data_IF_325762773234
#
_entry.id   IF_325762773234
#
_cell.length_a   1.000
_cell.length_b   1.000
_cell.length_c   1.000
_cell.angle_alpha   90.00
_cell.angle_beta   90.00
_cell.angle_gamma   90.00
#
_symmetry.space_group_name_H-M   'P 1'
#
loop_
_entity.id
_entity.type
_entity.pdbx_description
1 polymer ?
#
# COMPACT_ATOMS: atom_id res chain seq x y z
N UNK A 1 11.46 10.04 69.86
CA UNK A 1 10.88 10.32 69.11
C UNK A 1 11.24 9.03 68.24
N UNK A 2 10.34 8.09 68.12
CA UNK A 2 10.83 7.12 66.42
C UNK A 2 9.79 7.39 65.14
N UNK A 3 10.75 7.71 64.23
CA UNK A 3 10.18 7.84 63.09
C UNK A 3 10.09 6.44 62.20
N UNK A 4 9.11 6.43 61.61
CA UNK A 4 8.65 5.23 61.08
C UNK A 4 8.41 5.45 59.36
N UNK A 5 9.69 5.12 58.84
CA UNK A 5 9.35 5.29 57.24
C UNK A 5 8.07 4.45 56.33
N UNK A 6 7.37 4.97 55.85
CA UNK A 6 6.48 4.16 54.87
C UNK A 6 6.94 4.21 53.84
N UNK A 7 7.50 2.74 53.32
CA UNK A 7 8.08 3.05 51.98
C UNK A 7 6.36 2.81 50.91
N UNK A 8 5.96 3.14 50.08
CA UNK A 8 5.44 3.37 49.57
C UNK A 8 5.49 2.57 48.32
N UNK A 9 5.01 1.20 48.12
CA UNK A 9 5.31 0.52 47.10
C UNK A 9 4.44 0.61 45.93
N UNK A 10 4.64 1.46 45.08
CA UNK A 10 3.82 1.24 43.71
C UNK A 10 3.93 0.23 42.25
N UNK A 11 2.96 -0.59 42.66
CA UNK A 11 2.69 -1.58 41.40
C UNK A 11 1.88 -0.91 40.31
N UNK A 12 3.04 -1.14 39.22
CA UNK A 12 2.82 -0.64 37.88
C UNK A 12 1.73 -1.81 37.06
N UNK A 13 0.51 -2.42 37.86
CA UNK A 13 0.02 -2.88 36.35
C UNK A 13 -0.04 -2.72 35.11
N UNK A 14 0.83 -3.18 34.04
CA UNK A 14 1.07 -3.50 33.02
C UNK A 14 -0.22 -4.22 32.53
N UNK A 15 -1.27 -3.71 32.15
CA UNK A 15 -2.41 -4.50 31.10
C UNK A 15 -2.00 -4.66 29.97
N UNK A 16 -1.50 -5.64 30.07
CA UNK A 16 -1.05 -6.53 28.54
C UNK A 16 -2.69 -7.01 27.68
N UNK A 17 -2.82 -5.64 27.52
CA UNK A 17 -4.12 -5.91 26.28
C UNK A 17 -3.88 -6.85 24.98
N UNK A 18 -3.77 -8.00 25.41
CA UNK A 18 -3.97 -9.14 24.48
C UNK A 18 -5.32 -8.96 23.38
N UNK A 19 -5.00 -8.12 22.21
CA UNK A 19 -5.86 -8.45 21.12
C UNK A 19 -5.99 -9.76 20.92
N UNK A 20 -7.17 -10.00 21.00
CA UNK A 20 -7.40 -11.47 20.92
C UNK A 20 -7.66 -11.58 19.30
N UNK A 21 -6.86 -12.46 18.92
CA UNK A 21 -6.49 -12.71 17.10
C UNK A 21 -7.96 -13.33 17.12
N UNK A 22 -8.54 -13.05 16.42
CA UNK A 22 -9.80 -13.27 16.52
C UNK A 22 -9.34 -14.45 14.94
N UNK A 23 -9.13 -15.45 15.08
CA UNK A 23 -8.99 -16.33 13.32
C UNK A 23 -8.94 -15.53 11.95
N UNK A 24 -8.73 -14.50 11.39
CA UNK A 24 -9.22 -14.69 10.08
C UNK A 24 -9.24 -16.10 8.88
N UNK A 25 -10.17 -16.05 8.87
CA UNK A 25 -10.50 -17.06 8.35
C UNK A 25 -9.95 -16.37 6.46
N UNK A 26 -9.64 -17.41 6.01
CA UNK A 26 -8.82 -17.60 4.80
C UNK A 26 -9.53 -18.87 3.92
N UNK A 27 -10.39 -18.06 2.41
CA UNK A 27 -10.76 -19.52 1.52
C UNK A 27 -9.66 -19.14 0.75
N UNK A 28 -9.56 -20.28 0.25
CA UNK A 28 -8.84 -20.60 -1.01
C UNK A 28 -9.20 -21.49 -2.46
N UNK A 29 -9.49 -20.64 -3.30
CA UNK A 29 -9.69 -21.34 -4.52
C UNK A 29 -8.91 -21.19 -5.62
N UNK A 30 -9.09 -21.82 -6.91
CA UNK A 30 -8.77 -21.53 -8.48
C UNK A 30 -9.31 -20.61 -9.08
N UNK A 31 -9.47 -19.42 -9.39
CA UNK A 31 -10.02 -18.61 -9.96
C UNK A 31 -10.36 -18.65 -11.31
N UNK A 32 -11.18 -19.52 -11.90
CA UNK A 32 -11.47 -20.03 -13.64
C UNK A 32 -12.09 -18.64 -14.11
N UNK A 33 -12.90 -17.76 -13.57
CA UNK A 33 -13.31 -16.69 -14.35
C UNK A 33 -12.22 -15.34 -13.95
N UNK A 34 -11.44 -15.74 -13.94
CA UNK A 34 -10.32 -14.36 -13.53
C UNK A 34 -9.87 -14.66 -15.25
N UNK A 35 -10.21 -12.87 -15.75
CA UNK A 35 -9.46 -12.82 -17.21
C UNK A 35 -7.67 -13.38 -16.99
N UNK A 36 -7.32 -13.64 -18.58
CA UNK A 36 -5.73 -14.05 -19.02
C UNK A 36 -5.60 -15.43 -18.93
N UNK A 37 -6.36 -16.48 -19.09
CA UNK A 37 -6.10 -17.12 -18.96
C UNK A 37 -4.91 -18.17 -20.19
N UNK A 38 -5.39 -17.29 -21.37
CA UNK A 38 -4.57 -18.05 -22.43
C UNK A 38 -2.74 -17.78 -21.90
N UNK A 39 -2.59 -16.95 -21.02
CA UNK A 39 -0.97 -16.67 -20.56
C UNK A 39 -1.05 -17.16 -19.18
N UNK A 40 -1.77 -17.78 -18.37
CA UNK A 40 -1.42 -18.51 -16.98
C UNK A 40 -1.41 -19.43 -17.44
N UNK A 41 -0.98 -20.34 -16.51
CA UNK A 41 -1.06 -21.73 -15.79
C UNK A 41 -2.13 -22.32 -14.40
N UNK A 42 -1.73 -21.07 -13.66
CA UNK A 42 -2.53 -21.41 -12.74
C UNK A 42 -2.87 -19.64 -12.01
N UNK A 43 -3.85 -19.84 -11.37
CA UNK A 43 -4.43 -18.29 -10.84
C UNK A 43 -5.37 -18.69 -9.45
N UNK A 44 -4.67 -18.39 -8.23
CA UNK A 44 -5.08 -19.33 -6.73
C UNK A 44 -5.93 -17.71 -6.11
N UNK A 45 -6.90 -17.54 -5.18
CA UNK A 45 -8.07 -16.46 -4.91
C UNK A 45 -7.47 -16.96 -3.72
N UNK A 46 -7.18 -16.02 -3.00
CA UNK A 46 -6.79 -16.30 -1.39
C UNK A 46 -7.68 -15.03 -1.06
N UNK A 47 -8.90 -14.88 -0.20
CA UNK A 47 -9.84 -14.61 0.03
C UNK A 47 -10.08 -14.18 1.66
N UNK A 48 -10.19 -12.91 2.49
CA UNK A 48 -10.51 -12.96 3.51
C UNK A 48 -11.41 -11.64 3.59
N UNK A 49 -12.58 -12.09 3.98
CA UNK A 49 -13.69 -10.93 4.65
C UNK A 49 -13.99 -10.86 5.93
N UNK A 50 -14.52 -9.93 6.40
CA UNK A 50 -14.13 -9.15 7.45
C UNK A 50 -15.18 -8.16 7.42
N UNK A 51 -16.23 -7.75 8.15
CA UNK A 51 -17.22 -6.42 8.14
C UNK A 51 -17.69 -5.85 6.95
N UNK A 52 -17.98 -6.90 5.78
CA UNK A 52 -18.06 -6.26 4.73
C UNK A 52 -16.49 -5.49 4.04
N UNK A 53 -15.36 -5.74 4.34
CA UNK A 53 -14.20 -5.32 3.70
C UNK A 53 -13.79 -6.95 3.49
N UNK A 54 -13.60 -6.73 1.91
CA UNK A 54 -13.28 -8.21 1.41
C UNK A 54 -11.86 -7.64 0.76
N UNK A 55 -10.89 -9.01 1.08
CA UNK A 55 -9.48 -8.51 0.45
C UNK A 55 -9.42 -10.22 -0.37
N UNK A 56 -8.55 -9.56 -1.22
CA UNK A 56 -8.57 -11.10 -2.44
C UNK A 56 -7.16 -10.38 -2.66
N UNK A 57 -6.06 -11.87 -2.70
CA UNK A 57 -4.54 -12.12 -3.37
C UNK A 57 -4.53 -13.08 -4.40
N UNK A 58 -4.64 -12.96 -5.58
CA UNK A 58 -4.55 -13.54 -6.29
C UNK A 58 -2.83 -14.29 -6.88
N UNK A 59 -2.57 -15.26 -6.62
CA UNK A 59 -1.64 -16.33 -6.65
C UNK A 59 -1.55 -17.19 -8.67
N UNK A 60 -0.56 -15.57 -9.12
CA UNK A 60 -0.84 -16.43 -10.39
C UNK A 60 0.71 -16.76 -10.86
N UNK A 61 0.21 -18.20 -10.98
CA UNK A 61 1.20 -18.54 -12.04
C UNK A 61 1.51 -18.47 -13.75
N UNK A 62 2.34 -17.39 -14.52
CA UNK A 62 2.41 -17.76 -15.59
C UNK A 62 2.97 -18.71 -16.59
N UNK A 63 2.73 -18.84 -17.99
CA UNK A 63 3.52 -19.80 -19.00
C UNK A 63 4.80 -19.61 -19.09
N UNK A 64 5.52 -18.41 -18.89
CA UNK A 64 6.93 -18.53 -18.39
C UNK A 64 7.45 -18.91 -17.42
N UNK A 65 6.63 -19.61 -16.03
CA UNK A 65 7.10 -19.75 -14.20
C UNK A 65 7.06 -18.76 -14.02
N UNK A 66 7.18 -17.51 -14.54
CA UNK A 66 7.27 -16.20 -13.99
C UNK A 66 5.76 -16.01 -12.67
N UNK A 67 5.87 -15.74 -11.59
CA UNK A 67 4.70 -15.82 -10.62
C UNK A 67 4.53 -14.06 -10.13
N UNK A 68 3.66 -14.01 -10.28
CA UNK A 68 3.18 -12.37 -9.88
C UNK A 68 1.38 -12.55 -8.91
N UNK A 69 1.64 -11.75 -7.64
CA UNK A 69 0.17 -11.26 -6.88
C UNK A 69 -0.37 -10.02 -7.80
N UNK A 70 -1.62 -10.65 -7.75
CA UNK A 70 -2.59 -9.34 -7.97
C UNK A 70 -3.48 -9.15 -6.53
N UNK A 71 -3.78 -7.63 -6.57
CA UNK A 71 -4.39 -7.34 -5.05
C UNK A 71 -5.90 -7.00 -5.57
N UNK A 72 -6.76 -7.46 -5.18
CA UNK A 72 -8.15 -6.73 -5.21
C UNK A 72 -8.65 -6.33 -3.92
N UNK A 73 -8.96 -5.10 -3.46
CA UNK A 73 -10.27 -4.58 -2.00
C UNK A 73 -11.17 -3.91 -2.27
N UNK A 74 -12.37 -4.87 -2.00
CA UNK A 74 -13.23 -3.61 -1.58
C UNK A 74 -13.35 -3.67 -0.07
N UNK A 75 -13.03 -2.67 0.42
CA UNK A 75 -13.39 -1.98 1.79
C UNK A 75 -13.05 -0.57 1.74
N UNK A 76 -13.93 -0.12 3.05
CA UNK A 76 -14.00 1.45 3.37
C UNK A 76 -13.27 1.78 4.41
N UNK A 77 -12.36 1.07 4.93
CA UNK A 77 -11.92 1.21 6.13
C UNK A 77 -10.39 1.53 5.68
N UNK A 78 -9.39 2.17 6.07
CA UNK A 78 -8.04 2.17 5.99
C UNK A 78 -7.27 1.05 6.19
N UNK A 79 -5.73 1.30 5.44
CA UNK A 79 -5.41 -0.03 5.33
C UNK A 79 -4.55 -0.48 6.35
N UNK A 80 -4.29 -0.18 7.62
CA UNK A 80 -3.69 -0.53 8.98
C UNK A 80 -4.67 -1.50 9.71
N UNK A 81 -6.40 -0.99 9.29
CA UNK A 81 -7.55 -1.97 9.68
C UNK A 81 -7.36 -3.45 9.10
N UNK A 82 -6.83 -3.63 7.87
CA UNK A 82 -7.20 -4.23 6.83
C UNK A 82 -5.60 -4.86 7.27
N UNK A 83 -4.73 -4.77 8.03
CA UNK A 83 -3.58 -5.77 8.42
C UNK A 83 -3.84 -6.97 8.37
N UNK A 84 -4.57 -7.37 9.56
CA UNK A 84 -4.45 -8.53 9.97
C UNK A 84 -5.41 -9.81 8.73
N UNK A 85 -6.01 -8.75 7.97
CA UNK A 85 -6.15 -9.96 6.56
C UNK A 85 -5.25 -10.40 5.79
N UNK A 86 -4.65 -9.51 5.53
CA UNK A 86 -3.76 -9.33 4.54
C UNK A 86 -2.65 -10.35 5.04
N UNK A 87 -2.34 -10.20 6.48
CA UNK A 87 -1.19 -10.83 6.86
C UNK A 87 -1.39 -12.53 6.85
N UNK A 88 -2.45 -12.83 6.99
CA UNK A 88 -3.23 -14.11 7.15
C UNK A 88 -3.26 -14.46 5.88
N UNK A 89 -3.75 -13.70 4.77
CA UNK A 89 -3.39 -14.19 3.20
C UNK A 89 -2.28 -14.57 3.34
N UNK A 90 -1.43 -13.46 2.85
CA UNK A 90 0.04 -13.63 2.86
C UNK A 90 0.76 -15.19 3.29
N UNK A 91 0.20 -14.97 4.68
CA UNK A 91 0.73 -16.34 5.50
C UNK A 91 0.49 -17.89 4.61
N UNK A 92 -0.49 -17.39 4.29
CA UNK A 92 -1.31 -19.10 3.37
C UNK A 92 -0.60 -19.12 1.82
N UNK A 93 -0.56 -18.01 1.52
CA UNK A 93 0.37 -17.61 -0.15
C UNK A 93 1.88 -18.45 0.10
N UNK A 94 2.20 -18.09 1.28
CA UNK A 94 4.14 -18.38 1.92
C UNK A 94 4.12 -19.49 2.16
N UNK A 95 2.95 -20.24 2.76
CA UNK A 95 3.17 -21.52 2.93
C UNK A 95 3.34 -22.68 1.55
N UNK A 96 2.52 -21.63 0.66
CA UNK A 96 2.29 -22.66 -0.42
C UNK A 96 3.60 -22.33 -1.39
N UNK A 97 3.92 -20.85 -1.64
CA UNK A 97 5.10 -20.33 -2.51
C UNK A 97 5.41 -19.56 -1.65
N UNK A 98 6.91 -19.62 -1.09
CA UNK A 98 7.50 -18.24 -0.91
C UNK A 98 7.47 -17.04 -1.42
N UNK A 99 7.34 -16.20 -0.72
CA UNK A 99 7.02 -14.83 -1.28
C UNK A 99 8.47 -14.45 -1.83
N UNK A 100 9.44 -14.79 -1.60
CA UNK A 100 10.70 -14.39 -2.49
C UNK A 100 10.67 -15.34 -4.32
N UNK A 101 9.63 -16.13 -3.99
CA UNK A 101 9.37 -16.57 -5.41
C UNK A 101 8.51 -15.91 -6.44
N UNK A 102 7.76 -14.61 -6.15
CA UNK A 102 6.76 -13.99 -6.86
C UNK A 102 7.69 -12.32 -7.24
N UNK A 103 7.83 -11.81 -8.43
CA UNK A 103 8.29 -11.09 -9.44
C UNK A 103 7.53 -9.42 -8.48
N UNK A 104 5.96 -9.41 -8.57
CA UNK A 104 5.56 -8.42 -8.32
C UNK A 104 4.32 -8.41 -7.67
N UNK A 105 4.02 -7.64 -7.46
CA UNK A 105 2.72 -7.19 -7.01
C UNK A 105 1.75 -5.98 -7.54
N UNK A 106 0.71 -6.62 -8.28
CA UNK A 106 -0.35 -5.73 -8.82
C UNK A 106 -1.24 -5.06 -8.02
N UNK A 107 -1.32 -3.62 -7.44
CA UNK A 107 -2.19 -3.27 -6.33
C UNK A 107 -3.69 -2.45 -6.93
N UNK A 108 -3.50 -2.27 -8.30
CA UNK A 108 -4.70 -0.88 -8.54
C UNK A 108 -4.41 0.25 -7.49
N UNK A 109 -5.44 1.41 -7.66
CA UNK A 109 -5.06 2.29 -7.21
C UNK A 109 -4.39 2.44 -5.49
N UNK A 110 -3.83 2.87 -5.66
CA UNK A 110 -2.74 3.50 -4.40
C UNK A 110 -4.40 3.96 -2.93
N UNK A 111 -4.71 4.71 -3.49
CA UNK A 111 -5.71 4.92 -2.64
C UNK A 111 -6.76 4.93 -3.46
N UNK A 112 -8.34 4.84 -2.55
CA UNK A 112 -9.52 4.24 -2.88
C UNK A 112 -10.30 4.35 -1.44
N UNK A 113 -12.35 4.41 -1.97
CA UNK A 113 -12.72 4.17 -1.00
C UNK A 113 -12.56 5.15 -0.14
N UNK A 114 -12.13 6.44 0.23
CA UNK A 114 -12.12 7.57 0.97
C UNK A 114 -10.50 7.35 1.78
N UNK A 115 -9.72 6.48 1.78
CA UNK A 115 -8.36 6.19 2.59
C UNK A 115 -7.47 6.97 1.42
N UNK A 116 -6.94 8.04 2.00
CA UNK A 116 -6.12 9.03 0.76
C UNK A 116 -4.48 8.68 1.58
N UNK A 117 -4.70 7.75 2.73
CA UNK A 117 -3.33 7.85 3.48
C UNK A 117 -1.97 8.08 2.75
N UNK A 118 -2.08 6.79 2.01
CA UNK A 118 -1.23 6.39 0.96
C UNK A 118 -1.08 7.69 -0.64
N UNK A 119 -1.64 8.67 -0.44
CA UNK A 119 -1.78 9.60 -1.54
C UNK A 119 -1.34 11.18 -0.96
N UNK A 120 -1.61 11.54 0.14
CA UNK A 120 -1.02 12.38 1.06
C UNK A 120 0.31 12.93 0.51
N UNK A 121 1.30 12.13 1.20
CA UNK A 121 2.46 12.13 1.29
C UNK A 121 3.20 12.12 0.20
N UNK A 122 2.66 11.84 -1.44
CA UNK A 122 2.69 12.16 -2.81
C UNK A 122 2.49 13.28 -3.27
N UNK A 123 1.05 13.62 -2.76
CA UNK A 123 0.61 15.17 -3.23
C UNK A 123 1.81 16.05 -2.51
N UNK A 124 2.21 15.83 -1.31
CA UNK A 124 3.05 16.82 -0.79
C UNK A 124 4.44 17.09 -1.10
N UNK A 125 5.29 15.85 -1.53
CA UNK A 125 5.77 16.05 -2.67
C UNK A 125 5.91 16.48 -3.88
N UNK A 126 4.78 16.43 -4.62
CA UNK A 126 4.72 16.64 -6.28
C UNK A 126 4.48 18.17 -5.49
N UNK A 127 4.00 18.74 -4.76
CA UNK A 127 3.81 20.28 -5.03
C UNK A 127 5.44 21.23 -4.31
N UNK A 128 6.24 20.40 -4.37
CA UNK A 128 7.76 20.46 -3.68
C UNK A 128 8.55 20.69 -5.18
N UNK A 129 8.07 19.68 -6.06
CA UNK A 129 8.92 19.19 -7.17
C UNK A 129 9.01 20.33 -8.12
N UNK A 130 9.99 21.29 -8.45
CA UNK A 130 10.55 21.83 -9.33
C UNK A 130 10.53 21.21 -11.08
N UNK A 131 10.33 20.23 -10.86
CA UNK A 131 10.12 19.37 -12.38
C UNK A 131 8.67 19.05 -12.54
N UNK A 132 8.10 19.07 -11.64
CA UNK A 132 6.78 18.74 -11.45
C UNK A 132 6.06 20.24 -11.89
N UNK A 133 6.33 20.93 -11.25
CA UNK A 133 5.67 22.35 -11.17
C UNK A 133 5.75 23.02 -12.75
N UNK A 134 7.18 22.57 -13.38
CA UNK A 134 7.05 23.05 -14.83
C UNK A 134 6.74 22.03 -15.69
N UNK A 135 6.27 21.03 -15.35
CA UNK A 135 5.60 19.75 -16.25
C UNK A 135 4.28 20.10 -16.38
N UNK A 136 3.46 20.75 -15.16
CA UNK A 136 1.84 20.66 -15.53
C UNK A 136 1.78 22.61 -15.88
N UNK A 137 3.09 23.49 -15.28
CA UNK A 137 2.25 24.44 -15.70
C UNK A 137 2.91 24.67 -17.73
N UNK A 138 3.81 24.46 -18.09
CA UNK A 138 4.58 24.13 -19.30
C UNK A 138 4.29 23.11 -20.56
N UNK A 139 3.56 22.54 -19.92
CA UNK A 139 2.74 21.26 -21.07
C UNK A 139 2.24 21.77 -22.17
N UNK A 140 2.47 21.50 -23.65
CA UNK A 140 3.61 20.30 -23.92
C UNK A 140 4.96 20.30 -24.05
N UNK A 141 5.23 21.75 -23.77
CA UNK A 141 6.91 22.27 -23.82
C UNK A 141 7.77 22.12 -22.81
N UNK A 142 7.48 21.48 -21.38
CA UNK A 142 8.06 21.12 -20.17
C UNK A 142 8.71 19.95 -20.68
N UNK A 143 10.30 19.87 -20.41
CA UNK A 143 11.36 19.42 -20.14
C UNK A 143 10.82 17.76 -19.77
N UNK A 144 10.43 17.63 -19.07
CA UNK A 144 9.29 15.98 -18.48
C UNK A 144 8.91 16.21 -19.91
N UNK A 145 8.77 14.43 -20.26
CA UNK A 145 7.68 13.99 -21.47
C UNK A 145 6.68 13.24 -20.48
N UNK A 146 6.92 12.66 -19.17
CA UNK A 146 5.66 12.44 -18.45
C UNK A 146 5.84 11.91 -17.15
N UNK A 147 5.47 12.10 -16.07
CA UNK A 147 5.07 11.77 -14.56
C UNK A 147 5.43 10.32 -14.17
N UNK A 148 5.35 9.12 -14.91
CA UNK A 148 5.41 8.17 -14.40
C UNK A 148 6.89 7.66 -13.30
N UNK A 149 7.67 8.37 -14.11
CA UNK A 149 8.93 8.34 -13.35
C UNK A 149 9.25 9.05 -12.12
N UNK A 150 8.39 10.24 -12.23
CA UNK A 150 8.49 11.30 -11.19
C UNK A 150 7.48 10.76 -9.68
N UNK A 151 6.39 10.28 -9.92
CA UNK A 151 5.55 9.65 -9.65
C UNK A 151 6.50 8.51 -8.51
N UNK A 152 6.65 7.52 -8.86
CA UNK A 152 7.12 6.71 -8.45
C UNK A 152 8.37 6.97 -7.38
N UNK A 153 9.39 8.31 -7.60
CA UNK A 153 10.01 8.73 -6.97
C UNK A 153 9.52 9.09 -6.02
N UNK A 154 8.61 10.24 -5.85
CA UNK A 154 7.62 10.63 -4.78
C UNK A 154 6.99 9.38 -3.93
N UNK A 155 6.57 8.28 -4.02
CA UNK A 155 5.96 6.98 -3.71
C UNK A 155 7.13 6.47 -2.98
N UNK A 156 8.18 6.28 -3.38
CA UNK A 156 9.34 5.32 -2.95
C UNK A 156 10.09 6.33 -1.44
N UNK A 157 10.28 7.83 -2.06
CA UNK A 157 10.96 8.74 -1.08
C UNK A 157 10.17 9.20 -0.09
N UNK A 158 8.82 9.27 0.43
CA UNK A 158 7.77 9.74 0.78
C UNK A 158 7.27 8.91 1.80
N UNK A 159 7.78 7.23 1.66
CA UNK A 159 7.09 6.02 2.49
C UNK A 159 6.12 5.63 2.49
N UNK A 160 4.59 6.43 1.35
CA UNK A 160 3.89 6.38 1.20
C UNK A 160 3.29 5.11 1.56
N UNK A 161 3.56 3.86 0.92
CA UNK A 161 3.28 2.43 1.26
C UNK A 161 4.22 1.54 2.29
N UNK A 162 4.59 2.16 3.24
CA UNK A 162 5.15 2.00 4.84
C UNK A 162 4.87 0.46 5.42
N UNK A 163 3.29 0.65 5.59
CA UNK A 163 2.56 0.01 6.56
C UNK A 163 2.45 -1.58 5.02
N UNK A 164 2.21 -1.99 4.05
CA UNK A 164 2.90 -2.98 3.01
C UNK A 164 3.94 -3.44 3.43
N UNK A 165 4.85 -2.48 3.17
CA UNK A 165 6.44 -2.25 3.21
C UNK A 165 6.54 -3.28 4.23
N UNK A 166 6.09 -3.24 5.01
CA UNK A 166 6.58 -3.43 6.60
C UNK A 166 5.65 -5.23 6.80
N UNK A 167 4.58 -4.96 6.21
CA UNK A 167 4.28 -6.44 6.23
C UNK A 167 4.90 -7.17 5.39
N UNK A 168 5.11 -6.96 3.99
CA UNK A 168 5.83 -7.47 3.36
C UNK A 168 7.75 -8.28 4.05
N UNK A 169 8.05 -7.47 4.60
CA UNK A 169 9.36 -7.60 4.85
C UNK A 169 8.72 -8.42 6.33
N UNK A 170 7.69 -8.69 6.91
CA UNK A 170 7.25 -9.97 8.16
C UNK A 170 7.67 -11.70 6.90
N UNK A 171 7.40 -11.68 5.82
CA UNK A 171 7.82 -12.91 4.99
C UNK A 171 9.45 -12.83 4.32
N UNK A 172 9.85 -12.05 4.51
CA UNK A 172 11.62 -11.55 4.24
C UNK A 172 12.12 -11.23 2.73
N UNK A 173 10.22 -10.40 2.44
CA UNK A 173 10.63 -10.24 1.14
C UNK A 173 10.67 -8.47 0.93
N UNK A 174 11.05 -7.22 0.29
CA UNK A 174 11.08 -5.92 0.59
C UNK A 174 10.28 -5.96 -0.85
N UNK A 175 9.55 -4.59 -0.98
CA UNK A 175 8.86 -4.21 -2.34
C UNK A 175 9.14 -2.80 -2.47
N UNK A 176 9.42 -2.41 -3.51
CA UNK A 176 9.39 -1.07 -4.37
C UNK A 176 8.76 -0.60 -5.26
N UNK A 177 7.77 0.56 -5.33
CA UNK A 177 7.62 0.86 -6.63
C UNK A 177 8.10 0.69 -7.70
N UNK A 178 7.63 -0.11 -8.37
CA UNK A 178 8.79 -0.06 -10.11
C UNK A 178 8.48 0.43 -11.25
N UNK A 179 6.59 0.36 -11.52
CA UNK A 179 5.96 1.03 -11.99
C UNK A 179 4.61 1.37 -11.70
N UNK A 180 3.89 1.92 -12.61
CA UNK A 180 2.99 2.92 -12.85
C UNK A 180 2.23 3.38 -13.43
N UNK A 181 0.65 3.18 -13.94
CA UNK A 181 0.01 3.16 -15.07
C UNK A 181 -1.33 4.16 -14.76
N UNK A 182 -1.51 5.13 -15.41
CA UNK A 182 -2.27 6.23 -15.43
C UNK A 182 -2.30 6.97 -14.16
N UNK A 183 -1.41 7.90 -13.85
CA UNK A 183 -1.20 8.80 -12.78
C UNK A 183 -2.26 9.75 -12.85
N UNK A 184 -2.92 10.08 -11.94
CA UNK A 184 -4.07 10.96 -11.44
C UNK A 184 -3.06 11.89 -10.76
N UNK A 185 -4.03 13.35 -11.26
CA UNK A 185 -3.62 14.65 -10.76
C UNK A 185 -5.21 15.75 -10.73
N UNK A 186 -5.15 16.40 -9.58
CA UNK A 186 -6.46 17.61 -9.77
C UNK A 186 -5.76 18.43 -9.01
N UNK A 187 -6.28 20.08 -9.23
CA UNK A 187 -6.26 20.92 -8.38
C UNK A 187 -6.14 20.90 -6.95
N UNK A 188 -5.39 21.18 -5.80
CA UNK A 188 -5.22 20.95 -4.81
C UNK A 188 -6.62 21.51 -4.44
N UNK A 189 -7.55 22.45 -4.11
CA UNK A 189 -8.50 22.81 -3.68
C UNK A 189 -10.16 21.87 -4.27
N UNK A 190 -9.53 21.06 -5.50
CA UNK A 190 -10.67 19.87 -6.25
C UNK A 190 -9.88 18.20 -5.18
N UNK A 191 -9.11 18.32 -4.34
CA UNK A 191 -8.37 17.00 -4.17
C UNK A 191 -9.78 16.86 -3.35
N UNK A 192 -9.95 15.52 -2.47
CA UNK A 192 -10.64 14.99 -1.50
C UNK A 192 -9.84 14.99 -0.16
N UNK A 193 -8.67 15.55 -0.12
CA UNK A 193 -7.73 15.61 0.97
C UNK A 193 -7.51 17.30 1.17
N UNK A 194 -8.12 18.14 0.58
CA UNK A 194 -7.54 19.34 0.26
C UNK A 194 -7.53 19.98 1.65
N UNK A 195 -8.52 19.58 2.60
CA UNK A 195 -8.31 20.63 3.82
C UNK A 195 -7.23 19.87 4.58
N UNK A 196 -6.67 19.23 4.67
CA UNK A 196 -5.23 18.67 4.93
C UNK A 196 -4.10 19.72 4.80
N UNK A 197 -4.08 20.57 3.88
CA UNK A 197 -3.29 21.53 3.53
C UNK A 197 -3.15 22.91 4.11
N UNK A 198 -2.33 23.89 4.57
CA UNK A 198 -2.30 25.06 4.87
C UNK A 198 -3.04 25.91 3.52
N UNK A 199 -4.10 27.19 3.79
CA UNK A 199 -4.53 28.02 3.08
C UNK A 199 -3.85 28.29 2.06
N UNK A 200 -2.58 28.73 2.02
CA UNK A 200 -1.34 29.33 1.20
C UNK A 200 -1.61 28.35 0.19
N UNK A 201 -1.37 26.77 0.07
CA UNK A 201 -1.26 26.02 -0.60
C UNK A 201 -2.27 25.59 -1.39
N UNK A 202 -3.69 25.87 -1.28
CA UNK A 202 -5.00 25.68 -1.46
C UNK A 202 -4.98 27.19 -2.17
N UNK A 203 -4.74 27.87 -1.85
CA UNK A 203 -4.97 29.32 -2.45
C UNK A 203 -4.21 29.44 -3.97
N UNK A 204 -2.73 28.75 -3.45
CA UNK A 204 -2.07 28.58 -5.12
C UNK A 204 -2.89 27.99 -6.29
N UNK A 205 -3.82 27.08 -5.61
CA UNK A 205 -4.86 26.34 -6.52
C UNK A 205 -3.35 25.28 -7.45
N UNK A 206 -2.44 24.91 -6.89
CA UNK A 206 -1.21 23.57 -7.74
C UNK A 206 -2.12 22.71 -8.54
N UNK A 207 -1.79 22.64 -9.16
CA UNK A 207 -2.23 20.90 -9.54
C UNK A 207 -0.99 20.02 -8.72
N UNK A 208 -1.88 18.94 -8.27
CA UNK A 208 -0.93 17.84 -7.31
C UNK A 208 -1.08 16.62 -7.96
N UNK A 209 -0.25 15.43 -8.26
CA UNK A 209 0.14 14.40 -8.43
C UNK A 209 -0.31 13.80 -7.43
N UNK A 210 -1.58 12.42 -7.10
CA UNK A 210 -1.42 12.04 -6.13
C UNK A 210 -1.85 10.39 -6.10
N UNK A 211 -2.25 10.10 -7.13
CA UNK A 211 -2.81 8.36 -7.37
C UNK A 211 -2.63 7.97 -8.18
N UNK A 212 -2.77 6.46 -9.20
CA UNK A 212 -2.70 5.59 -9.79
C UNK A 212 -3.83 4.89 -10.61
N UNK A 213 -3.79 4.27 -11.57
CA UNK A 213 -4.59 3.36 -11.80
C UNK A 213 -4.31 2.01 -11.04
N UNK A 214 -2.81 1.91 -11.16
CA UNK A 214 -2.63 0.59 -11.40
C UNK A 214 -1.24 0.80 -10.83
N UNK A 215 -0.82 0.44 -9.20
CA UNK A 215 0.75 -0.01 -9.10
C UNK A 215 1.51 -1.11 -9.55
N UNK A 216 2.71 -1.35 -9.76
CA UNK A 216 3.65 -2.62 -9.96
C UNK A 216 4.52 -2.53 -8.69
N UNK A 217 4.17 -3.08 -7.65
CA UNK A 217 5.61 -3.34 -7.14
C UNK A 217 6.21 -4.49 -7.16
N UNK A 218 7.49 -4.16 -7.36
CA UNK A 218 8.92 -5.19 -7.63
C UNK A 218 8.89 -5.70 -6.35
N UNK A 219 9.09 -7.00 -6.26
CA UNK A 219 9.29 -7.79 -5.14
C UNK A 219 11.04 -8.22 -5.10
N UNK A 220 11.84 -8.42 -3.75
CA UNK A 220 13.17 -8.76 -3.97
C UNK A 220 13.39 -9.38 -2.39
N UNK A 221 14.67 -10.21 -2.30
CA UNK A 221 15.09 -10.33 -0.98
C UNK A 221 14.89 -9.64 0.00
N UNK A 222 14.86 -9.78 1.19
CA UNK A 222 15.70 -9.32 2.26
C UNK A 222 16.56 -9.37 2.69
N UNK A 223 17.62 -9.39 1.98
CA UNK A 223 18.80 -9.17 3.05
C UNK A 223 19.14 -8.95 4.70
N UNK A 224 18.33 -9.39 5.45
CA UNK A 224 18.88 -9.04 6.90
C UNK A 224 20.13 -9.02 6.98
N UNK A 225 21.12 -7.65 7.15
CA UNK A 225 22.56 -7.29 7.61
C UNK A 225 22.19 -7.81 8.81
#
# INVERSE_FOLDING_TARGET
>A
MKRKNSLLLSIIILLSVSQSNADVEVTEYLDRESSGWSYKVSDYAFVAEKRGCRIQWNAIEGKSGERSLEVNRDCKVNFAEQLPSHRAILTRINQKWPLSSFKEILWGPLCDNGDWTWCRPIARASLKSPEYIDYWQNYPNSKLKGVNSLFREFANSTDSYADLSRLMNEFGVKIELGSVEKVFAARLNESPFSGEFDQAAIDSNSKVMFNVGIAYFYISEHKAY
#
